data_IF_141292198633
#
_entry.id   IF_141292198633
#
_cell.length_a   1.000
_cell.length_b   1.000
_cell.length_c   1.000
_cell.angle_alpha   90.00
_cell.angle_beta   90.00
_cell.angle_gamma   90.00
#
_symmetry.space_group_name_H-M   'P 1'
#
loop_
_entity.id
_entity.type
_entity.pdbx_description
1 polymer ?
#
# COMPACT_ATOMS: atom_id res chain seq x y z
N UNK A 1 -23.46 -44.47 0.66
CA UNK A 1 -22.83 -44.32 -0.87
C UNK A 1 -22.19 -42.63 -0.87
N UNK A 2 -21.09 -42.36 -0.25
CA UNK A 2 -20.68 -41.34 -1.12
C UNK A 2 -19.80 -41.08 -2.66
N UNK A 3 -20.77 -40.59 -2.95
CA UNK A 3 -19.62 -40.74 -4.52
C UNK A 3 -18.80 -39.55 -4.81
N UNK A 4 -17.38 -40.04 -4.30
CA UNK A 4 -16.81 -39.42 -5.02
C UNK A 4 -16.55 -38.76 -6.19
N UNK A 5 -17.19 -37.40 -6.64
CA UNK A 5 -16.91 -36.74 -7.77
C UNK A 5 -15.65 -36.31 -7.97
N UNK A 6 -14.82 -36.77 -7.89
CA UNK A 6 -12.95 -36.61 -8.69
C UNK A 6 -13.17 -35.57 -9.94
N UNK A 7 -13.63 -34.37 -9.86
CA UNK A 7 -13.94 -33.69 -11.10
C UNK A 7 -12.62 -33.09 -11.51
N UNK A 8 -11.50 -33.98 -12.11
CA UNK A 8 -9.87 -33.54 -12.19
C UNK A 8 -9.91 -33.05 -13.87
N UNK A 9 -10.51 -31.16 -13.44
CA UNK A 9 -9.79 -30.66 -14.37
C UNK A 9 -9.26 -29.70 -12.76
N UNK A 10 -8.04 -29.70 -13.00
CA UNK A 10 -7.14 -29.39 -12.36
C UNK A 10 -6.46 -28.15 -11.77
N UNK A 11 -7.17 -27.59 -11.69
CA UNK A 11 -6.76 -25.66 -11.20
C UNK A 11 -7.11 -25.85 -9.42
N UNK A 12 -8.04 -26.40 -9.20
CA UNK A 12 -8.74 -25.93 -7.70
C UNK A 12 -9.42 -27.28 -7.03
N UNK A 13 -8.98 -27.21 -5.67
CA UNK A 13 -9.82 -28.66 -5.03
C UNK A 13 -10.59 -28.63 -3.90
N UNK A 14 -11.40 -28.63 -3.54
CA UNK A 14 -11.77 -28.54 -2.00
C UNK A 14 -10.96 -29.81 -1.39
N UNK A 15 -10.68 -29.00 -0.20
CA UNK A 15 -9.90 -30.16 0.45
C UNK A 15 -10.93 -31.12 1.75
N UNK A 16 -10.36 -32.19 2.00
CA UNK A 16 -11.21 -33.26 2.91
C UNK A 16 -11.36 -31.84 4.52
N UNK A 17 -10.90 -31.10 5.01
CA UNK A 17 -10.88 -30.15 5.74
C UNK A 17 -11.66 -29.15 5.10
N UNK A 18 -12.40 -29.08 4.19
CA UNK A 18 -13.52 -27.84 4.01
C UNK A 18 -12.47 -26.37 3.14
N UNK A 19 -11.04 -27.06 2.83
CA UNK A 19 -10.45 -25.56 2.20
C UNK A 19 -10.73 -26.07 0.82
N UNK A 20 -11.07 -24.65 0.24
CA UNK A 20 -11.09 -24.32 -1.22
C UNK A 20 -9.39 -23.92 -1.10
N UNK A 21 -8.47 -25.05 -2.70
CA UNK A 21 -7.46 -24.81 -2.69
C UNK A 21 -7.30 -24.95 -4.43
N UNK A 22 -6.20 -23.73 -4.35
CA UNK A 22 -6.12 -23.28 -6.02
C UNK A 22 -4.35 -24.10 -6.79
N UNK A 23 -4.23 -24.71 -7.22
CA UNK A 23 -3.42 -24.88 -7.69
C UNK A 23 -2.25 -23.67 -8.21
N UNK A 24 -1.23 -23.70 -7.58
CA UNK A 24 -0.02 -22.69 -8.02
C UNK A 24 0.83 -23.08 -8.06
N UNK A 25 1.46 -24.08 -8.68
CA UNK A 25 2.83 -24.68 -9.64
C UNK A 25 2.84 -23.65 -10.34
N UNK A 26 4.72 -23.07 -10.47
CA UNK A 26 5.23 -22.62 -11.31
C UNK A 26 5.16 -23.12 -12.87
N UNK A 27 5.27 -24.98 -12.75
CA UNK A 27 4.86 -25.91 -13.63
C UNK A 27 3.84 -25.45 -14.53
N UNK A 28 2.83 -25.15 -13.84
CA UNK A 28 1.51 -24.93 -14.64
C UNK A 28 0.87 -23.49 -15.54
N UNK A 29 2.27 -22.74 -15.49
CA UNK A 29 2.06 -21.11 -15.37
C UNK A 29 2.70 -20.81 -16.43
N UNK A 30 2.33 -19.80 -17.54
CA UNK A 30 3.64 -19.30 -18.73
C UNK A 30 3.37 -18.06 -18.71
N UNK A 31 3.87 -17.23 -19.47
CA UNK A 31 3.96 -15.97 -19.99
C UNK A 31 4.20 -14.87 -18.66
N UNK A 32 5.12 -15.21 -17.66
CA UNK A 32 5.22 -14.05 -16.85
C UNK A 32 5.52 -12.92 -17.09
N UNK A 33 4.94 -12.03 -16.45
CA UNK A 33 5.74 -10.70 -16.62
C UNK A 33 5.19 -9.53 -15.37
N UNK A 34 6.32 -8.98 -15.67
CA UNK A 34 6.52 -7.99 -14.43
C UNK A 34 5.35 -7.32 -13.70
N UNK A 35 4.91 -7.05 -12.78
CA UNK A 35 4.14 -6.08 -12.40
C UNK A 35 4.28 -4.77 -12.10
N UNK A 36 3.32 -3.69 -12.23
CA UNK A 36 4.12 -2.59 -11.35
C UNK A 36 2.90 -1.99 -10.15
N UNK A 37 3.82 -2.64 -9.19
CA UNK A 37 3.30 -2.87 -8.10
C UNK A 37 2.47 -1.59 -7.65
N UNK A 38 3.03 0.01 -7.89
CA UNK A 38 2.35 1.16 -7.33
C UNK A 38 1.28 1.30 -8.29
N UNK A 39 1.06 1.02 -9.70
CA UNK A 39 -0.25 1.19 -10.87
C UNK A 39 -0.97 0.36 -10.00
N UNK A 40 -0.67 -1.13 -9.74
CA UNK A 40 -1.90 -1.68 -9.16
C UNK A 40 -2.68 -1.08 -7.84
N UNK A 41 -1.68 -0.53 -6.77
CA UNK A 41 -1.90 0.16 -5.93
C UNK A 41 -3.00 1.52 -6.14
N UNK A 42 -2.77 1.63 -7.38
CA UNK A 42 -3.68 3.20 -7.75
C UNK A 42 -4.73 2.88 -7.93
N UNK A 43 -4.71 2.15 -8.52
CA UNK A 43 -5.75 1.13 -9.17
C UNK A 43 -7.00 0.63 -7.83
N UNK A 44 -6.57 0.00 -7.34
CA UNK A 44 -7.15 -0.10 -5.78
C UNK A 44 -7.46 0.47 -5.12
N UNK A 45 -6.76 1.85 -4.94
CA UNK A 45 -7.32 2.88 -4.03
C UNK A 45 -8.29 3.48 -5.14
N UNK A 46 -8.45 3.59 -6.51
CA UNK A 46 -9.88 3.87 -6.90
C UNK A 46 -11.31 3.02 -7.40
N UNK A 47 -11.00 1.72 -6.66
CA UNK A 47 -11.99 0.81 -7.21
C UNK A 47 -13.29 1.12 -6.64
N UNK A 48 -13.46 0.82 -7.16
CA UNK A 48 -15.63 0.90 -6.07
C UNK A 48 -15.64 -0.40 -5.46
N UNK A 49 -15.94 -0.22 -4.21
CA UNK A 49 -16.02 -1.40 -3.17
C UNK A 49 -17.34 -0.51 -2.69
N UNK A 50 -18.41 -1.72 -2.78
CA UNK A 50 -19.58 -1.29 -2.47
C UNK A 50 -19.92 -2.03 -1.37
N UNK A 51 -21.15 -2.23 -0.54
CA UNK A 51 -21.85 -3.27 0.13
C UNK A 51 -23.53 -4.30 -0.30
N UNK A 52 -23.21 -5.60 -1.07
CA UNK A 52 -24.31 -6.12 -1.45
C UNK A 52 -24.50 -7.57 -0.88
N UNK A 53 -25.80 -7.54 -1.51
CA UNK A 53 -25.75 -9.30 -1.24
C UNK A 53 -26.32 -10.15 -2.35
N UNK A 54 -26.64 -11.16 -2.47
CA UNK A 54 -27.11 -12.25 -3.89
C UNK A 54 -28.50 -11.85 -3.42
N UNK A 55 -28.84 -11.51 -4.91
CA UNK A 55 -30.21 -11.31 -5.04
C UNK A 55 -31.21 -13.04 -4.48
N UNK A 56 -30.66 -14.13 -4.69
CA UNK A 56 -31.31 -15.37 -4.30
C UNK A 56 -30.69 -15.37 -2.74
N UNK A 57 -30.18 -14.59 -1.81
CA UNK A 57 -29.81 -14.46 -0.94
C UNK A 57 -30.69 -13.54 0.11
N UNK A 58 -31.03 -13.61 1.68
CA UNK A 58 -31.68 -13.03 2.40
C UNK A 58 -30.81 -11.45 2.21
N UNK A 59 -31.94 -10.44 2.37
CA UNK A 59 -31.08 -9.14 2.61
C UNK A 59 -30.75 -8.79 3.95
N UNK A 60 -30.85 -9.67 5.13
CA UNK A 60 -29.93 -9.73 5.93
C UNK A 60 -28.36 -9.92 5.65
N UNK A 61 -28.30 -10.97 4.98
CA UNK A 61 -26.48 -11.35 4.33
C UNK A 61 -25.98 -10.55 3.85
N UNK A 62 -24.51 -10.10 4.05
CA UNK A 62 -24.24 -8.97 3.66
C UNK A 62 -22.56 -9.51 3.13
N UNK A 63 -22.57 -8.74 2.09
CA UNK A 63 -20.71 -8.82 1.31
C UNK A 63 -20.56 -7.58 1.03
N UNK A 64 -18.88 -7.32 1.48
CA UNK A 64 -18.46 -6.28 0.76
C UNK A 64 -17.32 -6.50 -0.06
N UNK A 65 -16.76 -6.05 -1.18
CA UNK A 65 -15.92 -6.01 -2.49
C UNK A 65 -16.80 -5.63 -3.64
N UNK A 66 -15.64 -5.15 -4.33
CA UNK A 66 -16.00 -4.82 -5.84
C UNK A 66 -16.73 -5.58 -6.54
N UNK A 67 -17.68 -5.21 -7.52
CA UNK A 67 -18.11 -5.93 -8.72
C UNK A 67 -17.15 -6.33 -9.60
N UNK A 68 -17.35 -7.74 -10.56
CA UNK A 68 -16.62 -8.32 -11.27
C UNK A 68 -16.48 -7.15 -12.57
N UNK A 69 -17.46 -6.63 -12.97
CA UNK A 69 -16.75 -5.53 -14.07
C UNK A 69 -15.90 -4.70 -13.29
N UNK A 70 -15.90 -3.87 -12.66
CA UNK A 70 -14.87 -3.07 -12.21
C UNK A 70 -13.50 -3.48 -11.84
N UNK A 71 -14.12 -4.82 -11.05
CA UNK A 71 -12.50 -5.32 -11.26
C UNK A 71 -11.46 -5.56 -12.49
N UNK A 72 -12.77 -6.39 -13.20
CA UNK A 72 -12.03 -6.65 -14.66
C UNK A 72 -11.88 -5.25 -15.42
N UNK A 73 -12.40 -3.95 -15.46
CA UNK A 73 -11.94 -3.00 -16.20
C UNK A 73 -10.97 -2.34 -15.11
N UNK A 74 -10.33 -2.66 -14.10
CA UNK A 74 -9.29 -1.87 -13.82
C UNK A 74 -8.02 -2.95 -13.81
N UNK A 75 -7.84 -4.02 -13.65
CA UNK A 75 -6.93 -5.05 -13.83
C UNK A 75 -6.63 -5.60 -15.36
N UNK A 76 -7.69 -6.04 -15.58
CA UNK A 76 -7.84 -6.61 -16.74
C UNK A 76 -7.38 -8.46 -16.54
N UNK A 77 -7.37 -8.72 -15.35
CA UNK A 77 -7.58 -10.64 -15.44
C UNK A 77 -8.69 -11.08 -15.30
N UNK A 78 -8.32 -12.26 -15.11
CA UNK A 78 -9.91 -13.17 -14.73
C UNK A 78 -10.00 -13.75 -16.70
N UNK A 79 -10.45 -14.67 -16.53
CA UNK A 79 -11.43 -15.19 -18.61
C UNK A 79 -12.54 -13.94 -18.54
N UNK A 80 -13.27 -14.06 -17.85
CA UNK A 80 -14.50 -12.90 -17.81
C UNK A 80 -14.96 -11.86 -16.95
N UNK A 81 -15.59 -10.66 -16.96
CA UNK A 81 -15.94 -9.66 -16.59
C UNK A 81 -17.26 -10.10 -15.35
N UNK A 82 -17.46 -11.21 -15.09
CA UNK A 82 -18.84 -11.69 -14.83
C UNK A 82 -18.21 -12.59 -13.53
N UNK A 83 -17.19 -12.93 -13.40
CA UNK A 83 -16.46 -13.76 -11.64
C UNK A 83 -15.02 -12.86 -11.26
N UNK A 84 -14.96 -12.78 -10.14
CA UNK A 84 -13.27 -12.61 -9.51
C UNK A 84 -12.71 -13.96 -9.32
N UNK A 85 -11.61 -14.81 -10.04
CA UNK A 85 -11.04 -15.31 -9.39
C UNK A 85 -10.24 -15.36 -7.99
N UNK A 86 -10.11 -15.72 -7.16
CA UNK A 86 -9.77 -15.38 -5.88
C UNK A 86 -8.04 -15.16 -5.68
N UNK A 87 -7.43 -16.14 -6.86
CA UNK A 87 -5.89 -16.19 -6.99
C UNK A 87 -5.69 -14.41 -7.41
N UNK A 88 -6.76 -14.05 -8.62
CA UNK A 88 -6.25 -12.63 -9.00
C UNK A 88 -6.50 -11.25 -8.04
N UNK A 89 -7.76 -11.77 -7.37
CA UNK A 89 -7.85 -10.65 -5.76
C UNK A 89 -6.91 -11.26 -4.69
N UNK A 90 -6.32 -11.86 -4.63
CA UNK A 90 -5.33 -12.08 -3.93
C UNK A 90 -3.86 -11.56 -4.47
N UNK A 91 -3.66 -11.98 -5.37
CA UNK A 91 -2.76 -11.60 -6.45
C UNK A 91 -2.61 -9.88 -6.38
N UNK A 92 -3.65 -9.20 -6.40
CA UNK A 92 -3.56 -7.53 -6.47
C UNK A 92 -3.41 -7.06 -5.27
N UNK A 93 -4.16 -8.05 -4.51
CA UNK A 93 -4.37 -7.44 -2.66
C UNK A 93 -2.44 -7.51 -2.82
N UNK A 94 -1.43 -8.58 -3.30
CA UNK A 94 0.07 -8.86 -2.68
C UNK A 94 0.80 -7.73 -3.23
N UNK A 95 0.17 -7.33 -4.64
CA UNK A 95 0.90 -6.80 -5.28
C UNK A 95 0.52 -4.97 -4.72
N UNK A 96 -0.29 -4.37 -3.96
CA UNK A 96 -0.94 -3.72 -3.70
C UNK A 96 0.06 -3.11 -2.25
N UNK A 97 -0.27 -4.58 -1.29
CA UNK A 97 1.15 -4.78 -0.10
C UNK A 97 2.51 -4.58 -0.07
N UNK A 98 2.76 -4.66 -1.27
CA UNK A 98 4.94 -4.54 -1.87
C UNK A 98 4.66 -3.10 -2.13
N UNK A 99 3.70 -2.60 -2.63
CA UNK A 99 3.64 -0.94 -3.36
C UNK A 99 3.18 0.19 -1.48
N UNK A 100 2.84 -0.60 -1.14
CA UNK A 100 2.74 0.29 0.12
C UNK A 100 3.74 0.12 1.00
N UNK A 101 4.67 -1.13 1.40
CA UNK A 101 5.33 -1.44 2.06
C UNK A 101 6.78 -0.28 1.00
N UNK A 102 6.91 -0.30 0.03
CA UNK A 102 7.78 0.44 -0.49
C UNK A 102 7.60 1.85 0.01
N UNK A 103 6.59 2.53 -0.26
CA UNK A 103 6.11 3.92 -0.10
C UNK A 103 6.41 4.27 1.14
N UNK A 104 5.99 3.06 2.36
CA UNK A 104 6.46 3.48 3.65
C UNK A 104 7.92 3.64 3.64
N UNK A 105 8.77 2.59 3.48
CA UNK A 105 9.88 2.99 3.54
C UNK A 105 10.92 4.37 3.22
N UNK A 106 10.34 4.61 2.24
CA UNK A 106 10.69 5.70 1.42
C UNK A 106 10.08 7.00 2.02
N UNK A 107 8.93 7.14 2.41
CA UNK A 107 8.41 8.02 3.30
C UNK A 107 9.37 8.07 4.96
N UNK A 108 9.71 6.89 5.26
CA UNK A 108 10.27 7.17 6.50
C UNK A 108 11.99 7.77 6.17
N UNK A 109 12.11 7.10 5.02
CA UNK A 109 14.05 7.51 4.79
C UNK A 109 13.96 9.31 4.40
N UNK A 110 12.36 9.62 3.91
CA UNK A 110 12.49 11.39 3.92
C UNK A 110 12.91 11.88 4.91
N UNK A 111 11.63 11.28 5.72
CA UNK A 111 11.35 11.96 6.99
C UNK A 111 12.75 11.98 8.17
N UNK A 112 13.47 10.93 8.13
CA UNK A 112 15.02 11.15 8.67
C UNK A 112 16.02 12.47 8.00
N UNK A 113 16.06 12.35 6.69
CA UNK A 113 16.39 13.25 6.27
C UNK A 113 16.11 14.66 6.27
N UNK A 114 14.65 14.98 6.54
CA UNK A 114 14.01 16.00 6.60
C UNK A 114 14.36 16.47 8.56
N UNK A 115 14.34 15.34 9.34
CA UNK A 115 15.06 15.99 10.63
C UNK A 115 16.40 16.26 10.14
N UNK A 116 17.48 15.86 9.82
CA UNK A 116 18.64 15.98 9.97
C UNK A 116 18.85 17.45 9.59
N UNK A 117 18.13 17.80 8.54
CA UNK A 117 18.09 19.46 7.83
C UNK A 117 17.87 20.67 8.88
N UNK A 118 16.61 20.12 10.02
CA UNK A 118 15.93 21.09 10.99
C UNK A 118 16.56 21.04 11.78
N UNK A 119 17.59 19.76 12.33
CA UNK A 119 18.53 19.82 13.48
C UNK A 119 19.58 20.80 12.68
N UNK A 120 20.11 20.98 11.44
CA UNK A 120 21.13 21.57 11.15
C UNK A 120 20.91 22.77 10.89
N UNK A 121 19.38 23.36 10.59
CA UNK A 121 18.81 24.98 10.79
C UNK A 121 19.09 25.06 12.21
N UNK A 122 18.47 24.44 13.27
CA UNK A 122 18.49 24.67 14.54
C UNK A 122 19.86 25.00 15.06
N UNK A 123 20.54 24.63 14.66
CA UNK A 123 22.00 24.66 15.34
C UNK A 123 22.66 26.40 14.75
N UNK A 124 22.36 26.22 13.45
CA UNK A 124 22.45 27.41 12.49
C UNK A 124 21.61 29.04 13.02
N UNK A 125 21.05 28.90 13.59
CA UNK A 125 19.83 29.66 13.99
C UNK A 125 20.67 29.98 15.36
N UNK A 126 20.74 28.91 16.46
CA UNK A 126 21.55 29.32 18.12
C UNK A 126 22.64 29.40 17.71
N UNK A 127 23.73 30.00 16.81
CA UNK A 127 24.60 30.32 16.48
C UNK A 127 24.95 31.53 15.86
N UNK A 128 23.56 32.10 15.62
CA UNK A 128 22.99 33.27 14.95
C UNK A 128 22.75 34.24 15.85
N UNK A 129 22.20 33.57 16.55
CA UNK A 129 21.36 34.63 17.76
C UNK A 129 22.38 34.78 19.08
N UNK A 130 23.45 33.61 18.88
CA UNK A 130 24.92 34.20 20.28
C UNK A 130 25.59 34.99 19.87
N UNK A 131 25.78 34.95 18.47
CA UNK A 131 26.44 36.25 17.92
C UNK A 131 26.10 37.32 17.36
N UNK A 132 24.73 37.55 17.65
CA UNK A 132 24.08 38.66 17.74
C UNK A 132 23.96 39.47 18.97
N UNK A 133 24.16 38.31 20.19
CA UNK A 133 23.72 38.89 21.44
C UNK A 133 25.42 39.00 22.03
N UNK A 134 26.60 38.82 21.47
CA UNK A 134 27.97 38.77 22.29
C UNK A 134 28.14 40.55 20.95
N UNK A 135 28.14 40.70 19.74
CA UNK A 135 28.31 41.99 18.97
C UNK A 135 27.26 43.16 19.76
N UNK A 136 25.88 42.74 20.35
CA UNK A 136 25.30 43.87 21.00
C UNK A 136 26.04 43.94 22.36
N UNK A 137 25.95 43.27 23.27
CA UNK A 137 26.85 43.45 24.18
C UNK A 137 28.46 44.57 24.53
N UNK A 138 28.85 43.55 22.94
CA UNK A 138 29.84 44.46 22.74
C UNK A 138 30.03 46.13 22.79
N UNK A 139 28.79 46.39 21.99
CA UNK A 139 29.05 47.78 21.44
C UNK A 139 28.07 48.58 22.61
N UNK A 140 27.49 47.67 23.44
CA UNK A 140 27.29 48.73 24.73
C UNK A 140 28.08 48.73 25.50
N UNK A 141 29.52 47.60 25.51
CA UNK A 141 30.21 48.45 27.07
C UNK A 141 31.39 49.31 25.99
N UNK A 142 31.32 49.70 24.75
CA UNK A 142 32.25 50.77 24.25
C UNK A 142 31.73 51.74 24.34
N UNK A 143 30.13 52.25 24.24
CA UNK A 143 29.68 53.37 24.62
C UNK A 143 29.35 54.06 26.11
N UNK A 144 29.39 52.64 27.12
CA UNK A 144 29.50 53.12 28.60
C UNK A 144 31.05 53.73 29.13
N UNK A 145 32.00 52.89 28.16
CA UNK A 145 33.43 53.22 28.42
C UNK A 145 33.96 54.67 28.12
N UNK A 146 33.64 55.22 28.09
CA UNK A 146 34.21 56.80 26.90
C UNK A 146 33.35 57.63 28.27
N UNK A 147 33.30 58.55 29.15
CA UNK A 147 33.14 59.74 29.64
C UNK A 147 34.24 60.02 30.82
N UNK A 148 34.62 60.72 30.91
CA UNK A 148 35.88 60.83 31.79
C UNK A 148 35.73 61.47 33.23
#
# INVERSE_FOLDING_TARGET
IIVQFSLRIATAVLTAGGVWTNACDRNLKANFEAVDSAAVLEKVAALPISRWNYSAESDEVKHIGPTAQDFHAAFGTGSDDTSIGTVDADGVALASIQALHQQLTETEARLVAQQAVIDALIKRVTALEQHQITADHSDIVKHNGGQP
#
